data_IF_498269859723
#
_entry.id   IF_498269859723
#
_cell.length_a   1.000
_cell.length_b   1.000
_cell.length_c   1.000
_cell.angle_alpha   90.00
_cell.angle_beta   90.00
_cell.angle_gamma   90.00
#
_symmetry.space_group_name_H-M   'P 1'
#
loop_
_entity.id
_entity.type
_entity.pdbx_description
1 polymer ?
#
# COMPACT_ATOMS: atom_id res chain seq x y z
N UNK A 1 -59.49 -56.47 -36.78
CA UNK A 1 -59.20 -54.96 -37.00
C UNK A 1 -58.40 -54.36 -35.95
N UNK A 2 -57.18 -54.52 -35.90
CA UNK A 2 -56.00 -53.88 -34.97
C UNK A 2 -55.71 -52.70 -35.55
N UNK A 3 -56.57 -51.67 -33.75
CA UNK A 3 -55.69 -50.38 -34.20
C UNK A 3 -54.35 -50.17 -33.82
N UNK A 4 -53.30 -49.71 -34.83
CA UNK A 4 -51.86 -49.39 -33.71
C UNK A 4 -52.43 -47.79 -33.33
N UNK A 5 -52.14 -47.59 -32.73
CA UNK A 5 -51.75 -46.12 -31.60
C UNK A 5 -50.48 -45.39 -31.81
N UNK A 6 -50.02 -44.91 -32.29
CA UNK A 6 -48.98 -44.21 -32.55
C UNK A 6 -48.26 -43.34 -31.47
N UNK A 7 -47.59 -42.86 -30.38
CA UNK A 7 -46.98 -42.30 -28.97
C UNK A 7 -46.01 -41.74 -30.24
N UNK A 8 -46.29 -40.18 -29.45
CA UNK A 8 -45.53 -39.40 -29.95
C UNK A 8 -45.02 -38.68 -29.06
N UNK A 9 -43.44 -38.98 -28.95
CA UNK A 9 -42.86 -38.87 -27.98
C UNK A 9 -42.34 -37.02 -28.44
N UNK A 10 -42.30 -35.80 -27.51
CA UNK A 10 -42.10 -34.73 -27.34
C UNK A 10 -40.86 -34.14 -26.70
N UNK A 11 -39.64 -34.51 -26.97
CA UNK A 11 -39.03 -34.34 -26.54
C UNK A 11 -38.66 -32.93 -25.90
N UNK A 12 -38.83 -32.39 -25.10
CA UNK A 12 -38.29 -30.90 -24.38
C UNK A 12 -36.59 -30.63 -24.07
N UNK A 13 -36.09 -30.46 -25.16
CA UNK A 13 -34.83 -29.63 -24.75
C UNK A 13 -34.72 -28.73 -23.97
N UNK A 14 -34.45 -28.49 -22.52
CA UNK A 14 -33.96 -27.65 -22.21
C UNK A 14 -32.28 -26.54 -22.23
N UNK A 15 -32.71 -25.74 -22.98
CA UNK A 15 -31.24 -25.10 -22.87
C UNK A 15 -30.88 -24.66 -22.03
N UNK A 16 -29.70 -24.95 -20.94
CA UNK A 16 -29.09 -24.19 -19.86
C UNK A 16 -28.21 -23.16 -20.43
N UNK A 17 -28.91 -21.97 -20.84
CA UNK A 17 -27.78 -20.56 -20.37
C UNK A 17 -27.00 -20.82 -19.86
N UNK A 18 -25.94 -21.35 -20.14
CA UNK A 18 -24.61 -20.63 -18.77
C UNK A 18 -24.46 -19.06 -18.83
N UNK A 19 -24.84 -18.52 -17.76
CA UNK A 19 -24.35 -17.15 -17.59
C UNK A 19 -22.72 -17.05 -17.39
N UNK A 20 -21.80 -16.74 -18.18
CA UNK A 20 -20.87 -16.54 -18.47
C UNK A 20 -21.45 -15.17 -17.55
N UNK A 21 -20.94 -15.04 -15.86
CA UNK A 21 -20.46 -13.63 -15.58
C UNK A 21 -19.16 -13.11 -16.36
N UNK A 22 -19.57 -12.22 -16.58
CA UNK A 22 -18.11 -11.67 -17.12
C UNK A 22 -17.94 -11.00 -15.96
N UNK A 23 -16.77 -11.45 -15.30
CA UNK A 23 -15.96 -10.51 -14.04
C UNK A 23 -15.37 -9.84 -14.36
N UNK A 24 -15.25 -8.49 -14.22
CA UNK A 24 -14.81 -7.26 -14.60
C UNK A 24 -13.46 -7.48 -14.03
N UNK A 25 -12.03 -7.79 -15.47
CA UNK A 25 -11.29 -8.24 -15.12
C UNK A 25 -10.35 -6.57 -14.95
N UNK A 26 -10.22 -6.33 -14.21
CA UNK A 26 -9.18 -5.20 -13.94
C UNK A 26 -8.07 -5.25 -15.02
N UNK A 27 -7.29 -4.02 -15.62
CA UNK A 27 -6.22 -4.13 -16.21
C UNK A 27 -5.62 -4.24 -15.30
N UNK A 28 -4.60 -5.86 -15.60
CA UNK A 28 -3.41 -6.06 -14.70
C UNK A 28 -2.11 -5.04 -14.62
N UNK A 29 -2.34 -4.71 -12.94
CA UNK A 29 -0.92 -3.75 -13.29
C UNK A 29 0.26 -4.57 -13.51
N UNK A 30 1.10 -3.47 -14.72
CA UNK A 30 2.39 -3.58 -15.22
C UNK A 30 3.35 -4.08 -14.27
N UNK A 31 4.27 -4.79 -14.49
CA UNK A 31 5.60 -4.92 -13.42
C UNK A 31 6.44 -3.87 -13.34
N UNK A 32 6.46 -3.49 -11.84
CA UNK A 32 7.52 -3.26 -11.68
C UNK A 32 9.17 -3.07 -10.64
N UNK A 33 9.96 -2.84 -11.20
CA UNK A 33 11.94 -3.46 -10.74
C UNK A 33 11.74 -2.96 -9.35
N UNK A 34 10.83 -1.78 -8.85
CA UNK A 34 11.16 -1.19 -7.60
C UNK A 34 9.59 -0.80 -7.01
N UNK A 35 9.03 -0.96 -6.00
CA UNK A 35 8.06 -0.75 -5.10
C UNK A 35 8.50 0.33 -3.65
N UNK A 36 8.12 1.65 -4.02
CA UNK A 36 8.15 2.55 -2.93
C UNK A 36 7.15 3.04 -2.05
N UNK A 37 7.00 2.67 -0.46
CA UNK A 37 5.95 3.37 -0.25
C UNK A 37 6.19 4.24 0.65
N UNK A 38 5.60 5.07 1.11
CA UNK A 38 5.85 6.65 1.77
C UNK A 38 4.61 6.77 2.69
N UNK A 39 4.48 6.77 4.19
CA UNK A 39 3.85 7.01 4.91
C UNK A 39 3.59 8.01 5.32
N UNK A 40 2.14 8.98 5.26
CA UNK A 40 2.12 10.22 5.72
C UNK A 40 1.03 9.93 6.81
N UNK A 41 0.56 11.10 7.89
CA UNK A 41 -0.05 10.78 9.14
C UNK A 41 -1.47 11.66 9.53
N UNK A 42 -2.27 11.29 10.11
CA UNK A 42 -3.44 11.84 10.12
C UNK A 42 -3.95 12.85 9.55
N UNK A 43 -4.17 13.22 8.46
CA UNK A 43 -4.81 13.41 7.80
C UNK A 43 -5.58 13.89 6.45
N UNK A 44 -7.23 14.18 6.67
CA UNK A 44 -8.35 14.47 5.54
C UNK A 44 -7.16 14.71 4.47
N UNK A 45 -8.00 14.20 3.35
CA UNK A 45 -7.94 14.56 1.75
C UNK A 45 -8.01 15.84 1.67
N UNK A 46 -9.29 16.57 2.38
CA UNK A 46 -9.59 17.91 2.00
C UNK A 46 -7.97 19.26 2.85
N UNK A 47 -7.84 18.23 3.71
CA UNK A 47 -6.49 19.10 3.99
C UNK A 47 -5.26 19.38 3.66
N UNK A 48 -4.77 17.96 2.93
CA UNK A 48 -3.79 17.48 2.13
C UNK A 48 -4.13 17.98 0.64
N UNK A 49 -4.72 17.61 -0.05
CA UNK A 49 -4.81 18.10 -1.74
C UNK A 49 -5.07 19.37 -1.91
N UNK A 50 -4.64 20.42 -2.70
CA UNK A 50 -4.82 21.95 -3.01
C UNK A 50 -4.32 22.67 -1.57
N UNK A 51 -3.96 22.06 -0.52
CA UNK A 51 -3.33 22.87 0.36
C UNK A 51 -1.68 23.26 0.05
N UNK A 52 -2.00 25.12 0.29
CA UNK A 52 -0.26 25.49 -0.21
C UNK A 52 0.36 24.77 0.78
N UNK A 53 0.31 24.13 1.70
CA UNK A 53 1.30 23.92 3.04
C UNK A 53 1.86 22.71 2.49
N UNK A 54 1.84 21.97 1.43
CA UNK A 54 2.17 20.76 0.29
C UNK A 54 2.67 21.17 -0.78
N UNK A 55 3.23 21.66 -1.62
CA UNK A 55 3.24 21.91 -2.70
C UNK A 55 4.02 21.42 -3.63
N UNK A 56 4.78 20.65 -2.66
CA UNK A 56 5.36 19.39 -3.42
C UNK A 56 4.60 17.89 -3.64
N UNK A 57 3.56 17.59 -2.78
CA UNK A 57 2.95 16.45 -3.04
C UNK A 57 1.30 16.87 -3.90
N UNK A 58 1.11 18.20 -3.84
CA UNK A 58 0.20 18.35 -4.57
C UNK A 58 1.13 18.99 -5.94
N UNK A 59 2.18 19.57 -6.20
CA UNK A 59 2.62 19.44 -7.97
C UNK A 59 2.77 17.91 -8.34
N UNK A 60 3.51 17.18 -7.24
CA UNK A 60 3.37 15.76 -7.73
C UNK A 60 1.68 14.46 -8.20
N UNK A 61 0.83 15.40 -7.04
CA UNK A 61 -0.55 14.74 -7.31
C UNK A 61 -1.46 15.28 -8.51
N UNK A 62 -1.02 16.44 -9.19
CA UNK A 62 -1.37 16.99 -10.55
C UNK A 62 -0.85 16.22 -11.80
N UNK A 63 0.95 16.28 -11.56
CA UNK A 63 1.65 15.69 -12.23
C UNK A 63 1.28 13.84 -12.88
N UNK A 64 0.89 13.34 -11.36
CA UNK A 64 0.74 11.92 -11.66
C UNK A 64 -0.69 11.05 -11.50
N UNK A 65 -0.62 10.28 -10.99
CA UNK A 65 -1.98 9.46 -10.63
C UNK A 65 -2.08 10.05 -9.19
N UNK A 66 -3.82 10.44 -8.92
CA UNK A 66 -4.07 10.54 -7.30
C UNK A 66 -5.17 10.03 -7.30
N UNK A 67 -5.48 9.34 -6.29
CA UNK A 67 -6.73 8.63 -5.92
C UNK A 67 -7.76 9.56 -5.06
N UNK A 68 -8.55 9.61 -5.82
CA UNK A 68 -9.59 10.46 -5.44
C UNK A 68 -10.85 10.17 -4.57
N UNK A 69 -10.83 8.96 -3.96
CA UNK A 69 -11.75 8.26 -3.67
C UNK A 69 -10.71 7.22 -2.70
N UNK A 70 -10.21 7.52 -2.40
CA UNK A 70 -9.43 6.03 -1.41
C UNK A 70 -9.85 7.05 0.15
N UNK A 71 -9.51 5.78 0.86
CA UNK A 71 -10.34 5.54 2.77
C UNK A 71 -9.41 4.50 2.99
N UNK A 72 -9.08 5.46 4.22
CA UNK A 72 -8.49 4.24 5.58
C UNK A 72 -9.44 3.45 5.91
N UNK A 73 -9.07 2.53 6.64
CA UNK A 73 -9.93 1.19 7.44
C UNK A 73 -10.01 1.60 8.88
N UNK A 74 -9.34 2.18 9.34
CA UNK A 74 -9.56 2.24 10.87
C UNK A 74 -9.14 3.50 11.25
N UNK A 75 -9.25 3.98 12.67
CA UNK A 75 -8.36 4.54 13.88
C UNK A 75 -8.73 3.74 14.81
N UNK A 76 -7.38 4.01 15.47
CA UNK A 76 -5.95 4.71 15.51
C UNK A 76 -5.26 3.91 14.46
N UNK A 77 -4.21 4.41 14.23
CA UNK A 77 -3.10 4.12 13.03
C UNK A 77 -2.45 2.97 13.06
N UNK A 78 -2.04 1.92 14.00
CA UNK A 78 -2.06 0.70 14.24
C UNK A 78 -2.49 -0.63 13.10
N UNK A 79 -4.01 0.13 12.97
CA UNK A 79 -4.69 -0.92 11.68
C UNK A 79 -4.34 -0.62 10.35
N UNK A 80 -4.52 0.27 10.14
CA UNK A 80 -3.79 0.71 9.04
C UNK A 80 -2.68 0.49 8.41
N UNK A 81 -1.40 0.69 9.37
CA UNK A 81 -0.12 -0.18 8.77
C UNK A 81 -0.49 -1.44 8.66
N UNK A 82 -1.12 -2.19 9.44
CA UNK A 82 -1.34 -4.08 9.35
C UNK A 82 -2.15 -3.90 8.07
N UNK A 83 -3.17 -3.38 7.58
CA UNK A 83 -3.95 -3.55 6.70
C UNK A 83 -2.92 -3.16 5.11
N UNK A 84 -2.38 -2.36 5.17
CA UNK A 84 -0.84 -1.70 3.91
C UNK A 84 -0.39 -3.12 4.18
N UNK A 85 -0.16 -4.40 5.26
CA UNK A 85 1.15 -4.86 5.06
C UNK A 85 0.85 -6.48 5.23
N UNK A 86 -0.75 -6.36 6.49
CA UNK A 86 -1.35 -8.02 6.07
C UNK A 86 -2.60 -8.08 6.04
N UNK A 87 -3.43 -7.19 5.20
CA UNK A 87 -4.45 -6.73 5.01
C UNK A 87 -5.96 -7.61 5.85
N UNK A 88 -5.19 -7.50 7.29
CA UNK A 88 -6.35 -7.40 8.15
C UNK A 88 -6.15 -6.61 9.20
N UNK A 89 -7.05 -5.80 10.31
CA UNK A 89 -6.85 -5.01 11.21
C UNK A 89 -6.42 -6.23 12.56
N UNK A 90 -5.38 -5.94 12.41
CA UNK A 90 -4.59 -7.20 13.59
C UNK A 90 -4.97 -6.52 14.85
N UNK A 91 -5.07 -5.07 15.06
CA UNK A 91 -5.50 -4.45 16.62
C UNK A 91 -5.56 -3.05 15.91
N UNK A 92 -6.41 -2.35 17.08
CA UNK A 92 -7.16 -1.26 17.00
C UNK A 92 -6.42 -0.08 18.16
N UNK A 93 -5.04 -0.88 18.94
CA UNK A 93 -4.25 -0.29 20.37
C UNK A 93 -3.10 0.02 20.05
N UNK A 94 -2.30 1.37 19.47
CA UNK A 94 -1.22 1.39 19.47
C UNK A 94 -0.03 1.82 20.35
N UNK A 95 -0.78 0.39 21.72
CA UNK A 95 -0.10 0.27 22.71
C UNK A 95 0.47 -0.96 22.30
N UNK A 96 -0.05 -1.59 21.00
CA UNK A 96 -0.10 -3.13 21.39
C UNK A 96 1.49 -4.00 21.24
N UNK A 97 1.64 -4.75 22.08
CA UNK A 97 3.27 -5.22 22.54
C UNK A 97 2.99 -6.82 22.01
N UNK A 98 1.51 -7.32 21.00
CA UNK A 98 1.70 -8.90 20.89
C UNK A 98 2.56 -8.81 19.58
N UNK A 99 2.76 -10.34 19.02
CA UNK A 99 3.16 -10.62 17.85
C UNK A 99 1.91 -11.31 16.60
N UNK A 100 2.45 -10.77 15.70
CA UNK A 100 1.32 -11.25 14.72
C UNK A 100 1.75 -12.18 13.48
N UNK A 101 1.21 -13.21 13.37
CA UNK A 101 1.34 -14.36 13.42
C UNK A 101 0.49 -14.88 11.96
N UNK A 102 0.21 -14.12 11.34
CA UNK A 102 -1.13 -14.31 9.89
C UNK A 102 -0.37 -13.70 9.07
N UNK A 103 -0.52 -14.39 7.77
CA UNK A 103 0.27 -13.93 6.63
C UNK A 103 -0.15 -12.32 6.06
N UNK A 104 1.23 -12.28 5.60
CA UNK A 104 1.67 -10.31 5.49
C UNK A 104 3.00 -10.76 4.46
N UNK A 105 2.57 -9.55 4.09
CA UNK A 105 3.51 -9.23 2.68
C UNK A 105 5.08 -9.60 2.97
N UNK A 106 5.45 -9.60 3.95
CA UNK A 106 6.91 -10.06 4.32
C UNK A 106 7.01 -11.50 3.77
N UNK A 107 6.15 -12.52 4.44
CA UNK A 107 6.12 -14.22 3.99
C UNK A 107 6.13 -13.90 2.42
N UNK A 108 5.30 -13.09 1.89
CA UNK A 108 4.67 -13.24 0.32
C UNK A 108 6.26 -12.75 -0.83
N UNK A 109 6.55 -11.65 -0.20
CA UNK A 109 8.02 -11.40 -0.41
C UNK A 109 9.05 -12.65 -0.76
N UNK A 110 9.49 -12.97 0.53
CA UNK A 110 10.21 -14.02 0.89
C UNK A 110 9.69 -15.27 0.07
N UNK A 111 8.31 -15.53 -0.41
CA UNK A 111 8.16 -16.56 -1.27
C UNK A 111 8.53 -16.32 -2.12
N UNK A 112 8.18 -14.69 -2.92
CA UNK A 112 8.76 -14.82 -4.72
C UNK A 112 9.62 -14.14 -4.30
N UNK A 113 10.58 -14.69 -3.66
CA UNK A 113 12.16 -14.29 -4.09
C UNK A 113 12.63 -13.02 -4.19
N UNK A 114 11.85 -11.87 -3.96
CA UNK A 114 11.41 -10.95 -3.64
C UNK A 114 12.02 -10.02 -2.13
N UNK A 115 13.38 -9.16 -2.07
CA UNK A 115 13.79 -8.71 -1.50
C UNK A 115 13.39 -7.26 -1.01
N UNK A 116 13.31 -6.97 0.55
CA UNK A 116 12.24 -6.13 1.30
C UNK A 116 13.43 -5.39 2.41
N UNK A 117 13.01 -3.98 2.58
CA UNK A 117 13.15 -3.27 3.56
C UNK A 117 11.97 -2.16 4.58
N UNK A 118 12.29 -2.57 5.49
CA UNK A 118 11.49 -1.03 6.15
C UNK A 118 12.52 0.08 6.75
N UNK A 119 12.32 1.19 6.33
CA UNK A 119 13.66 2.05 6.28
C UNK A 119 12.78 3.37 7.02
N UNK A 120 12.59 3.20 8.57
CA UNK A 120 12.21 4.36 9.56
C UNK A 120 13.38 4.97 9.71
N UNK A 121 12.87 6.45 10.27
CA UNK A 121 13.29 7.14 10.75
C UNK A 121 13.58 7.51 12.12
N UNK A 122 14.43 8.14 12.72
CA UNK A 122 15.19 7.84 14.21
C UNK A 122 14.75 6.56 15.09
N UNK A 123 14.67 5.63 14.13
CA UNK A 123 15.09 4.17 14.44
C UNK A 123 16.42 3.96 15.08
N UNK A 124 16.18 2.97 16.29
CA UNK A 124 17.77 3.17 17.50
C UNK A 124 18.31 2.34 16.72
N UNK A 125 18.13 1.74 15.69
CA UNK A 125 19.05 1.13 14.99
C UNK A 125 19.12 -0.29 13.91
N UNK A 126 19.47 -0.78 13.34
CA UNK A 126 19.41 -2.37 12.38
C UNK A 126 18.98 -3.40 12.93
N UNK A 127 17.42 -3.78 12.97
CA UNK A 127 17.45 -5.21 13.62
C UNK A 127 16.51 -4.38 14.79
N UNK A 128 16.16 -3.64 14.98
CA UNK A 128 15.29 -3.05 16.08
C UNK A 128 13.63 -3.21 16.49
N UNK A 129 13.12 -4.19 17.30
CA UNK A 129 11.99 -4.40 16.97
C UNK A 129 11.49 -4.20 18.44
N UNK A 130 12.11 -3.61 19.37
CA UNK A 130 11.74 -2.80 20.36
C UNK A 130 10.52 -1.95 20.53
N UNK A 131 10.07 -1.35 21.63
CA UNK A 131 9.17 -0.19 21.84
C UNK A 131 9.40 0.74 20.96
N UNK A 132 8.10 2.20 21.08
CA UNK A 132 8.73 3.49 21.47
C UNK A 132 10.01 3.98 21.72
N UNK A 133 10.92 5.02 20.62
CA UNK A 133 11.57 5.83 21.12
C UNK A 133 11.44 7.05 20.32
N UNK A 134 10.84 7.79 21.22
CA UNK A 134 10.27 9.28 20.58
C UNK A 134 11.74 9.71 19.86
N UNK A 135 11.52 10.22 18.36
CA UNK A 135 10.29 10.63 17.55
C UNK A 135 10.01 9.22 16.50
N UNK A 136 11.08 8.37 16.83
CA UNK A 136 10.12 7.21 16.41
C UNK A 136 9.19 6.38 16.83
N UNK A 137 7.70 5.88 16.11
CA UNK A 137 6.78 5.06 16.92
C UNK A 137 6.92 3.32 16.22
N UNK A 138 6.61 2.25 17.18
CA UNK A 138 6.95 1.22 16.80
C UNK A 138 5.50 0.70 15.90
N UNK A 139 4.45 1.81 16.52
CA UNK A 139 3.01 0.52 15.58
C UNK A 139 3.18 1.63 14.11
N UNK A 140 4.15 2.64 13.74
CA UNK A 140 4.18 3.13 12.49
C UNK A 140 5.15 2.12 11.49
N UNK A 141 5.54 1.15 12.18
CA UNK A 141 6.25 0.14 11.62
C UNK A 141 5.81 -1.57 11.61
N UNK A 142 4.99 -2.06 11.16
CA UNK A 142 4.22 -3.14 11.17
C UNK A 142 5.39 -4.49 11.27
N UNK A 143 6.20 -3.97 10.64
CA UNK A 143 7.25 -5.50 10.28
C UNK A 143 7.68 -5.66 11.54
N UNK A 144 7.98 -4.64 12.50
CA UNK A 144 8.30 -5.16 13.85
C UNK A 144 7.69 -5.94 14.88
N UNK A 145 6.13 -6.14 14.33
CA UNK A 145 5.05 -7.28 15.21
C UNK A 145 5.34 -8.53 14.52
N UNK A 146 5.84 -9.15 13.57
CA UNK A 146 5.60 -9.86 12.49
C UNK A 146 6.41 -11.60 12.92
N UNK A 147 5.52 -12.47 13.55
CA UNK A 147 6.44 -13.47 14.35
C UNK A 147 7.26 -13.91 13.16
N UNK A 148 7.43 -13.80 11.99
CA UNK A 148 8.44 -14.33 10.51
C UNK A 148 9.82 -13.13 10.50
N UNK A 149 9.43 -12.15 11.02
CA UNK A 149 10.36 -11.29 11.43
C UNK A 149 11.07 -11.09 12.36
N UNK A 150 10.36 -11.29 13.66
CA UNK A 150 11.17 -10.60 15.49
C UNK A 150 12.14 -12.33 15.12
N UNK A 151 13.00 -11.77 15.61
CA UNK A 151 13.92 -13.26 16.24
C UNK A 151 14.33 -13.91 15.34
N UNK A 152 13.93 -13.82 13.64
CA UNK A 152 15.04 -13.92 12.87
C UNK A 152 15.88 -13.15 12.03
N UNK A 153 16.44 -13.69 11.18
CA UNK A 153 17.51 -12.84 10.01
C UNK A 153 16.59 -11.69 9.37
N UNK A 154 15.71 -11.98 9.52
CA UNK A 154 14.43 -10.97 8.53
C UNK A 154 14.46 -9.78 9.29
N UNK A 155 14.65 -10.11 10.65
CA UNK A 155 14.54 -8.38 11.22
C UNK A 155 15.92 -7.39 10.69
N UNK A 156 17.22 -7.94 10.40
CA UNK A 156 17.89 -6.96 9.42
C UNK A 156 17.50 -6.29 8.51
N UNK A 157 16.40 -6.63 7.64
CA UNK A 157 15.76 -5.67 7.09
C UNK A 157 15.11 -4.49 7.48
N UNK A 158 14.84 -3.99 8.81
CA UNK A 158 14.16 -3.00 9.91
C UNK A 158 15.26 -2.29 9.72
N UNK A 159 15.77 -0.74 9.20
CA UNK A 159 17.12 -0.43 9.11
C UNK A 159 16.64 1.18 9.47
N UNK A 160 17.23 1.83 9.55
CA UNK A 160 17.49 3.59 9.68
C UNK A 160 17.25 3.98 8.70
N UNK A 161 16.14 5.31 8.68
CA UNK A 161 16.34 5.98 7.28
C UNK A 161 17.71 6.35 6.16
N UNK A 162 18.52 6.86 7.10
CA UNK A 162 19.94 6.69 6.59
C UNK A 162 20.50 5.47 5.87
N UNK A 163 19.94 4.40 6.02
CA UNK A 163 20.57 3.83 5.00
C UNK A 163 19.55 3.46 3.91
N UNK A 164 18.73 4.08 3.40
CA UNK A 164 17.83 4.47 2.32
C UNK A 164 18.36 5.64 1.46
N UNK A 165 18.98 6.71 1.74
CA UNK A 165 20.03 7.32 1.02
C UNK A 165 21.29 6.72 0.55
N UNK A 166 22.21 5.75 1.61
CA UNK A 166 23.08 4.69 1.20
C UNK A 166 22.79 4.05 0.26
N UNK A 167 21.74 2.68 0.23
CA UNK A 167 20.68 2.25 -0.90
C UNK A 167 20.53 2.53 -2.03
N UNK A 168 20.36 3.51 -1.97
CA UNK A 168 19.58 4.50 -3.10
C UNK A 168 21.08 4.88 -3.83
N UNK A 169 21.59 5.84 -3.63
CA UNK A 169 23.25 5.92 -4.40
C UNK A 169 23.68 4.72 -4.56
N UNK A 170 23.79 3.95 -4.11
CA UNK A 170 24.68 2.45 -4.56
C UNK A 170 23.84 2.01 -5.05
N UNK A 171 22.72 2.06 -5.66
CA UNK A 171 22.17 1.05 -6.50
C UNK A 171 21.23 -0.10 -5.72
N UNK A 172 21.22 -0.39 -4.48
CA UNK A 172 21.06 -1.80 -3.67
C UNK A 172 19.98 -1.57 -3.29
N UNK A 173 19.25 -0.61 -3.65
CA UNK A 173 17.32 -0.43 -2.92
C UNK A 173 17.06 -1.71 -3.45
N UNK A 174 15.97 -2.38 -2.11
CA UNK A 174 15.33 -4.07 -2.47
C UNK A 174 14.26 -3.95 -3.33
N UNK A 175 13.53 -4.98 -3.75
CA UNK A 175 12.43 -4.85 -4.65
C UNK A 175 11.59 -4.43 -3.99
N UNK A 176 11.05 -4.33 -2.90
CA UNK A 176 10.03 -3.09 -1.77
C UNK A 176 10.70 -2.68 -0.95
N UNK A 177 10.37 -1.51 -0.90
CA UNK A 177 11.09 -0.44 0.19
C UNK A 177 9.22 0.53 0.70
N UNK A 178 9.98 0.12 2.41
CA UNK A 178 8.37 0.52 3.20
C UNK A 178 8.87 2.12 4.05
N UNK A 179 8.32 2.90 3.78
CA UNK A 179 9.15 4.07 4.21
C UNK A 179 8.80 5.06 5.42
N UNK A 180 9.25 5.05 6.14
CA UNK A 180 8.28 5.99 7.48
C UNK A 180 8.95 6.95 8.20
N UNK A 181 8.78 8.27 7.77
CA UNK A 181 9.39 9.55 8.46
C UNK A 181 8.93 8.95 9.54
N UNK A 182 9.97 10.06 10.56
CA UNK A 182 9.41 10.02 12.29
C UNK A 182 8.70 11.22 12.27
N UNK A 183 7.39 11.17 13.35
CA UNK A 183 6.35 11.70 13.70
C UNK A 183 6.22 13.27 13.86
N UNK A 184 7.59 13.63 13.29
CA UNK A 184 8.19 15.12 13.33
C UNK A 184 8.02 15.89 12.08
N UNK A 185 8.35 15.04 11.02
CA UNK A 185 8.21 14.42 9.62
C UNK A 185 7.54 14.19 8.88
N UNK A 186 6.29 13.52 9.48
CA UNK A 186 5.40 12.81 8.86
C UNK A 186 3.75 13.54 8.63
N UNK A 187 4.14 14.19 9.76
CA UNK A 187 2.59 15.76 10.09
C UNK A 187 1.92 14.97 11.33
N UNK A 188 2.45 13.70 11.79
CA UNK A 188 1.90 13.22 13.23
C UNK A 188 1.75 14.85 14.11
N UNK A 189 3.25 14.63 14.33
CA UNK A 189 3.31 16.05 15.72
C UNK A 189 3.54 17.11 14.82
N UNK A 190 4.32 16.88 13.83
CA UNK A 190 4.88 18.25 12.57
C UNK A 190 3.94 18.68 12.16
N UNK A 191 4.06 20.02 11.32
CA UNK A 191 3.00 20.17 10.47
C UNK A 191 3.26 19.62 8.84
N UNK A 192 1.79 20.07 7.86
CA UNK A 192 2.14 19.46 6.83
C UNK A 192 3.02 19.88 5.63
N UNK A 193 3.14 21.35 6.06
CA UNK A 193 4.18 21.95 5.53
C UNK A 193 5.89 21.43 6.12
N UNK A 194 6.29 20.96 7.05
CA UNK A 194 6.80 20.08 7.33
C UNK A 194 7.02 18.44 6.69
N UNK A 195 6.32 18.07 6.94
CA UNK A 195 6.18 16.72 5.89
C UNK A 195 6.80 16.81 4.11
N UNK A 196 6.07 17.96 3.60
CA UNK A 196 6.49 18.58 2.36
C UNK A 196 7.47 19.06 2.13
N UNK A 197 8.21 19.15 2.95
CA UNK A 197 9.50 19.66 2.97
C UNK A 197 10.40 18.36 3.06
N UNK A 198 10.05 17.28 4.03
CA UNK A 198 11.00 16.14 4.26
C UNK A 198 10.83 15.74 2.89
N UNK A 199 9.29 15.05 2.35
CA UNK A 199 9.12 14.48 1.06
C UNK A 199 9.68 15.29 -0.30
N UNK A 200 10.21 16.39 -0.18
CA UNK A 200 10.60 17.29 -0.98
C UNK A 200 12.16 16.98 -1.33
N UNK A 201 12.91 16.85 0.11
CA UNK A 201 14.33 16.60 0.69
C UNK A 201 14.66 15.27 0.08
N UNK A 202 13.52 14.10 -0.11
CA UNK A 202 14.06 12.57 0.46
C UNK A 202 14.14 11.88 -0.22
N UNK A 203 12.44 12.29 -1.14
CA UNK A 203 11.93 11.29 -2.31
C UNK A 203 12.24 12.09 -3.74
N UNK A 204 12.42 13.95 -3.87
CA UNK A 204 12.48 13.82 -5.12
C UNK A 204 14.35 13.30 -5.49
N UNK A 205 15.10 12.97 -4.93
CA UNK A 205 16.42 12.48 -4.96
C UNK A 205 15.72 10.40 -5.33
N UNK A 206 15.26 10.14 -4.90
CA UNK A 206 14.14 8.89 -5.57
C UNK A 206 13.92 8.82 -6.84
N UNK A 207 12.90 10.00 -7.12
CA UNK A 207 12.22 9.82 -8.29
C UNK A 207 13.32 10.38 -9.70
N UNK A 208 14.76 11.36 -8.99
CA UNK A 208 15.46 11.02 -10.28
C UNK A 208 16.24 10.36 -10.18
N UNK A 209 16.38 9.18 -9.54
CA UNK A 209 17.49 8.16 -9.63
C UNK A 209 17.01 7.28 -10.79
N UNK A 210 18.63 6.42 -11.07
CA UNK A 210 18.14 5.46 -12.42
C UNK A 210 17.05 4.08 -11.67
N UNK A 211 17.29 4.26 -10.49
CA UNK A 211 16.76 2.60 -10.14
C UNK A 211 15.00 3.07 -10.15
N UNK A 212 14.35 4.04 -9.65
CA UNK A 212 13.12 4.99 -10.04
C UNK A 212 13.00 4.89 -12.00
N UNK A 213 13.45 5.67 -12.19
CA UNK A 213 13.36 5.97 -13.30
C UNK A 213 13.12 4.66 -14.76
N UNK A 214 14.46 3.59 -14.37
CA UNK A 214 14.10 2.05 -15.06
C UNK A 214 12.47 1.03 -14.40
N UNK A 215 11.87 1.81 -14.56
CA UNK A 215 10.35 0.99 -13.75
C UNK A 215 10.34 1.08 -12.61
N UNK A 216 10.55 2.10 -11.77
CA UNK A 216 9.70 2.09 -10.34
C UNK A 216 8.63 2.73 -9.83
N UNK A 217 7.98 2.43 -9.09
CA UNK A 217 6.60 2.89 -8.79
C UNK A 217 6.90 3.35 -6.91
N UNK A 218 6.36 4.69 -6.98
CA UNK A 218 6.47 5.27 -5.60
C UNK A 218 4.88 5.59 -5.20
N UNK A 219 4.80 4.80 -4.34
CA UNK A 219 2.85 5.23 -3.56
C UNK A 219 3.49 5.97 -2.06
N UNK A 220 2.96 7.29 -2.39
CA UNK A 220 2.80 8.55 -1.04
C UNK A 220 1.31 8.42 -0.65
N UNK A 221 1.24 8.00 0.46
CA UNK A 221 -0.33 7.28 1.55
C UNK A 221 -0.49 7.51 2.52
N UNK A 222 -1.57 8.48 3.17
CA UNK A 222 -1.97 8.92 4.28
C UNK A 222 -2.99 7.59 4.89
N UNK A 223 -1.71 7.46 6.55
CA UNK A 223 -2.64 6.08 7.43
C UNK A 223 -4.02 6.25 7.60
N UNK A 224 -4.55 7.38 8.41
CA UNK A 224 -5.78 8.00 8.61
C UNK A 224 -6.05 9.24 8.41
N UNK A 225 -7.45 9.79 8.63
CA UNK A 225 -7.66 11.14 8.14
C UNK A 225 -7.52 11.34 9.90
N UNK A 226 -8.22 12.68 10.14
CA UNK A 226 -8.47 13.47 11.13
C UNK A 226 -9.61 12.33 11.98
N UNK A 227 -9.43 12.14 13.50
CA UNK A 227 -10.51 11.14 14.17
C UNK A 227 -11.95 11.49 14.14
N UNK A 228 -12.20 12.71 13.50
CA UNK A 228 -14.01 13.43 13.25
C UNK A 228 -14.33 12.58 12.16
N UNK A 229 -13.28 12.13 11.06
CA UNK A 229 -13.65 11.16 10.03
C UNK A 229 -13.83 9.83 10.08
N UNK A 230 -14.62 9.26 10.12
CA UNK A 230 -14.93 7.71 10.00
C UNK A 230 -15.21 7.16 8.98
N UNK A 231 -15.50 7.99 7.57
CA UNK A 231 -15.57 7.11 6.59
C UNK A 231 -14.64 5.76 5.64
N UNK A 232 -15.44 4.87 5.65
CA UNK A 232 -15.47 3.31 5.03
C UNK A 232 -14.07 3.23 6.60
N UNK A 233 -14.42 3.59 7.73
CA UNK A 233 -13.49 3.07 9.17
C UNK A 233 -12.45 4.11 9.16
N UNK A 234 -11.71 4.63 8.61
CA UNK A 234 -10.38 5.42 8.59
C UNK A 234 -10.12 6.60 8.17
N UNK A 235 -11.56 6.96 7.40
CA UNK A 235 -12.02 8.67 6.98
C UNK A 235 -11.03 8.81 5.33
N UNK A 236 -11.54 9.74 5.12
CA UNK A 236 -11.03 9.83 3.21
C UNK A 236 -9.38 10.72 3.20
N UNK A 237 -8.71 9.54 3.04
CA UNK A 237 -7.26 10.25 3.20
C UNK A 237 -6.49 10.41 1.65
N UNK A 238 -5.29 10.80 1.45
CA UNK A 238 -4.31 11.16 0.21
C UNK A 238 -3.80 10.18 -0.06
N UNK A 239 -4.16 9.20 -1.40
CA UNK A 239 -3.09 8.89 -1.69
C UNK A 239 -2.32 9.38 -3.33
N UNK A 240 -1.39 9.32 -3.48
CA UNK A 240 -0.48 9.82 -5.09
C UNK A 240 0.06 9.09 -5.34
N UNK A 241 0.29 8.23 -6.91
CA UNK A 241 0.88 7.35 -7.28
C UNK A 241 1.82 7.74 -8.26
N UNK A 242 2.93 7.79 -8.16
CA UNK A 242 4.29 8.23 -9.03
C UNK A 242 4.83 7.20 -9.96
N UNK A 243 4.95 6.92 -11.17
CA UNK A 243 6.00 6.49 -11.75
C UNK A 243 6.36 6.55 -13.22
N UNK A 244 7.28 5.90 -14.19
CA UNK A 244 7.51 6.28 -15.49
C UNK A 244 6.29 5.43 -16.32
N UNK A 245 5.65 4.59 -15.96
CA UNK A 245 4.67 3.76 -16.01
C UNK A 245 3.09 4.28 -15.68
N UNK A 246 3.02 5.18 -14.83
CA UNK A 246 1.93 5.90 -14.26
C UNK A 246 1.49 6.68 -14.97
N UNK A 247 -0.04 7.04 -15.25
CA UNK A 247 -0.75 7.84 -16.17
C UNK A 247 -0.40 9.02 -15.74
N UNK A 248 -0.18 10.05 -16.64
CA UNK A 248 0.01 11.79 -16.07
C UNK A 248 -1.17 12.06 -16.14
N UNK A 249 -1.09 13.31 -15.07
CA UNK A 249 -2.95 13.75 -15.02
C UNK A 249 -3.63 12.90 -14.96
N UNK A 250 -3.83 12.30 -14.21
CA UNK A 250 -4.98 11.29 -13.50
C UNK A 250 -5.37 10.78 -12.71
N UNK A 251 -6.70 11.40 -12.16
CA UNK A 251 -7.22 11.36 -10.96
C UNK A 251 -8.84 10.01 -11.58
N UNK A 252 -8.68 8.94 -10.51
CA UNK A 252 -9.38 7.87 -10.05
C UNK A 252 -10.60 8.16 -9.30
N UNK A 253 -11.68 7.49 -9.68
CA UNK A 253 -12.87 7.97 -8.68
C UNK A 253 -13.37 6.83 -8.07
N UNK A 254 -12.81 5.60 -8.48
CA UNK A 254 -12.79 4.50 -8.04
C UNK A 254 -12.62 4.58 -6.35
N UNK A 255 -13.44 3.89 -5.60
CA UNK A 255 -13.40 3.40 -4.36
C UNK A 255 -12.07 2.45 -4.36
N UNK A 256 -11.10 2.96 -2.99
CA UNK A 256 -10.32 2.18 -2.80
C UNK A 256 -9.90 2.20 -1.45
N UNK A 257 -8.93 1.33 -0.66
CA UNK A 257 -8.74 1.56 0.75
C UNK A 257 -6.91 0.65 0.86
N UNK A 258 -6.56 0.45 1.82
CA UNK A 258 -4.93 0.57 2.26
C UNK A 258 -5.21 -1.28 1.78
N UNK A 259 -5.68 -2.05 1.55
CA UNK A 259 -5.92 -3.64 1.14
C UNK A 259 -5.82 -3.75 -0.59
N UNK A 260 -6.57 -2.53 -1.40
CA UNK A 260 -6.05 -2.24 -2.34
C UNK A 260 -4.55 -1.90 -2.95
N UNK A 261 -3.71 -1.10 -1.66
CA UNK A 261 -2.60 -0.45 -1.79
C UNK A 261 -1.57 -1.86 -1.79
N UNK A 262 -2.30 -2.93 -0.94
CA UNK A 262 -1.26 -4.12 -0.39
C UNK A 262 -0.82 -4.88 -1.82
N UNK A 263 -2.53 -5.38 -2.09
CA UNK A 263 -2.71 -5.70 -3.67
C UNK A 263 -1.97 -5.77 -4.35
N UNK A 264 -1.52 -3.78 -4.83
CA UNK A 264 -1.22 -3.27 -6.02
C UNK A 264 0.53 -3.81 -5.98
N UNK A 265 1.05 -3.31 -4.66
CA UNK A 265 2.51 -3.65 -4.04
C UNK A 265 2.68 -4.88 -4.61
N UNK A 266 2.35 -6.06 -4.68
CA UNK A 266 2.71 -7.82 -4.40
C UNK A 266 2.32 -7.54 -6.30
N UNK A 267 1.11 -7.30 -6.55
CA UNK A 267 0.85 -7.35 -8.38
C UNK A 267 2.34 -6.91 -8.96
N UNK A 268 2.82 -5.53 -8.76
CA UNK A 268 3.62 -5.37 -9.32
C UNK A 268 4.59 -5.67 -9.33
N UNK A 269 5.02 -6.21 -8.36
CA UNK A 269 6.40 -7.27 -8.01
C UNK A 269 6.28 -9.02 -8.18
N UNK A 270 4.97 -9.14 -9.15
CA UNK A 270 5.15 -9.69 -9.45
C UNK A 270 4.76 -11.35 -8.21
N UNK A 271 3.99 -10.93 -6.92
CA UNK A 271 3.63 -11.72 -6.15
C UNK A 271 2.26 -12.46 -7.09
N UNK A 272 1.51 -13.40 -6.52
CA UNK A 272 0.23 -13.32 -7.09
C UNK A 272 -0.94 -13.72 -5.55
N UNK A 273 -0.09 -14.16 -4.90
CA UNK A 273 -0.88 -14.28 -3.50
C UNK A 273 -0.82 -13.04 -2.36
N UNK A 274 -1.42 -12.86 -1.98
CA UNK A 274 -2.43 -11.54 -1.11
C UNK A 274 -2.73 -12.42 -0.27
N UNK A 275 -1.98 -11.48 1.20
CA UNK A 275 -2.49 -11.59 2.47
C UNK A 275 -4.05 -11.19 2.80
N UNK A 276 -4.67 -11.40 3.69
CA UNK A 276 -6.19 -10.77 4.33
C UNK A 276 -6.98 -10.07 3.07
N UNK A 277 -7.45 -9.20 3.24
CA UNK A 277 -8.65 -8.81 2.43
C UNK A 277 -7.81 -8.10 1.05
N UNK A 278 -6.58 -8.42 0.69
CA UNK A 278 -5.89 -7.81 -0.18
C UNK A 278 -6.24 -8.65 -1.82
N UNK A 279 -6.73 -10.08 -1.16
CA UNK A 279 -6.75 -11.32 -2.38
C UNK A 279 -8.39 -10.62 -2.48
N UNK A 280 -8.88 -10.33 -2.31
CA UNK A 280 -10.60 -9.35 -2.65
C UNK A 280 -10.50 -8.19 -3.09
N UNK A 281 -9.18 -7.51 -2.79
CA UNK A 281 -9.66 -5.75 -2.58
C UNK A 281 -9.43 -5.06 -4.18
N UNK A 282 -10.32 -4.11 -4.91
CA UNK A 282 -10.31 -3.45 -5.89
C UNK A 282 -8.83 -3.68 -6.21
N UNK A 283 -8.39 -3.88 -7.93
CA UNK A 283 -7.28 -3.68 -8.37
C UNK A 283 -7.21 -2.29 -9.12
N UNK A 284 -6.19 -1.49 -8.48
CA UNK A 284 -5.42 -0.68 -8.98
C UNK A 284 -4.84 -0.36 -10.32
N UNK A 285 -4.98 -1.14 -11.28
CA UNK A 285 -4.66 -1.43 -12.92
C UNK A 285 -5.17 -0.12 -13.44
N UNK A 286 -6.01 0.30 -13.28
CA UNK A 286 -6.56 1.52 -13.85
C UNK A 286 -5.80 2.56 -13.99
N UNK A 287 -4.25 2.94 -13.08
CA UNK A 287 -3.75 4.06 -13.02
C UNK A 287 -2.23 3.80 -13.82
N UNK A 288 -2.40 2.73 -14.84
CA UNK A 288 -1.01 2.37 -15.37
C UNK A 288 -1.74 2.58 -17.21
N UNK A 289 -0.39 3.00 -17.78
CA UNK A 289 -0.21 2.93 -19.39
C UNK A 289 -0.50 1.55 -19.97
#
# INVERSE_FOLDING_TARGET
MLRHSIAIAVSTSAIFMAGCGAGNRGIPSPRSSHVFVVIEENHSFSEVIGNSAMPYLNGLASRYGLAAQYYADSHPSIGNYFMLTAGEIETTDDGFTGTVSDDNIVRELVRAKRTWRSYAESLPGAGYTGGDNYPYFKHHNPFAYFSDVIGTTQANNIVPFSQFLSDLRSGLVPDFSFIVPNVLDDAHDGSLGTADQWLNANIDPLIKSSAFQNNGLLIVVFDESVPSDSSHGGGHVALVMIGPKVKTTYQSTSLYQHQSTLRLILSTLGVSSFPGQAASAPDMGEFFQ
#
